data_IF_035624510872
#
_entry.id   IF_035624510872
#
_cell.length_a   1.000
_cell.length_b   1.000
_cell.length_c   1.000
_cell.angle_alpha   90.00
_cell.angle_beta   90.00
_cell.angle_gamma   90.00
#
_symmetry.space_group_name_H-M   'P 1'
#
loop_
_entity.id
_entity.type
_entity.pdbx_description
1 polymer ?
#
# COMPACT_ATOMS: atom_id res chain seq x y z
N UNK A 1 15.46 -13.82 -2.55
CA UNK A 1 16.26 -12.25 -1.92
C UNK A 1 16.95 -11.89 -2.69
N UNK A 2 16.51 -10.24 -2.58
CA UNK A 2 17.54 -9.34 -3.54
C UNK A 2 17.77 -8.83 -2.16
N UNK A 3 19.20 -8.21 -2.38
CA UNK A 3 20.28 -7.07 -1.23
C UNK A 3 21.02 -5.96 -1.98
N UNK A 4 20.11 -4.96 -2.01
CA UNK A 4 20.87 -3.89 -2.11
C UNK A 4 22.05 -3.42 -0.90
N UNK A 5 23.23 -2.77 -1.67
CA UNK A 5 24.07 -2.36 -0.69
C UNK A 5 24.13 -0.73 -1.37
N UNK A 6 24.05 0.30 -0.24
CA UNK A 6 24.48 1.10 -0.88
C UNK A 6 25.79 1.99 -0.06
N UNK A 7 26.68 2.39 -0.28
CA UNK A 7 28.47 2.54 0.18
C UNK A 7 28.26 4.04 0.09
N UNK A 8 28.73 4.99 1.54
CA UNK A 8 29.16 6.35 1.18
C UNK A 8 29.69 6.44 2.18
N UNK A 9 30.83 7.35 2.13
CA UNK A 9 31.65 7.47 3.13
C UNK A 9 31.22 9.18 4.15
N UNK A 10 29.88 9.20 3.83
CA UNK A 10 28.96 10.32 4.31
C UNK A 10 27.89 9.82 4.84
N UNK A 11 28.17 10.38 6.09
CA UNK A 11 27.04 10.09 7.28
C UNK A 11 25.20 11.24 7.36
N UNK A 12 25.54 12.45 6.07
CA UNK A 12 24.42 12.70 6.06
C UNK A 12 23.37 12.23 4.96
N UNK A 13 24.24 11.56 3.91
CA UNK A 13 24.12 10.59 3.03
C UNK A 13 22.89 9.38 3.46
N UNK A 14 23.48 8.63 4.60
CA UNK A 14 23.58 7.58 5.22
C UNK A 14 21.79 8.05 6.08
N UNK A 15 22.02 8.83 6.50
CA UNK A 15 20.92 9.90 7.25
C UNK A 15 19.73 9.54 6.31
N UNK A 16 20.01 10.29 5.44
CA UNK A 16 18.75 11.35 4.37
C UNK A 16 18.09 9.80 3.74
N UNK A 17 19.15 9.00 2.67
CA UNK A 17 18.31 7.69 2.72
C UNK A 17 17.36 6.70 4.00
N UNK A 18 17.67 6.42 4.80
CA UNK A 18 17.15 6.04 5.91
C UNK A 18 15.89 7.10 6.10
N UNK A 19 16.04 8.14 6.26
CA UNK A 19 14.71 9.17 6.46
C UNK A 19 13.68 8.93 5.11
N UNK A 20 14.32 8.83 3.75
CA UNK A 20 13.73 8.90 2.74
C UNK A 20 12.44 7.49 2.77
N UNK A 21 13.12 6.36 3.10
CA UNK A 21 12.74 5.08 3.46
C UNK A 21 11.58 5.38 4.34
N UNK A 22 12.18 5.68 5.33
CA UNK A 22 10.67 5.52 6.54
C UNK A 22 9.73 6.71 6.32
N UNK A 23 9.83 7.90 5.35
CA UNK A 23 9.16 8.70 4.86
C UNK A 23 8.13 8.15 3.83
N UNK A 24 8.56 7.03 3.08
CA UNK A 24 7.76 6.69 1.71
C UNK A 24 6.70 5.69 2.32
N UNK A 25 7.58 5.05 3.57
CA UNK A 25 6.85 3.81 4.20
C UNK A 25 5.38 4.60 5.31
N UNK A 26 5.51 5.77 5.62
CA UNK A 26 4.68 5.97 6.17
C UNK A 26 3.71 6.60 5.27
N UNK A 27 3.83 7.59 3.90
CA UNK A 27 2.85 7.81 2.77
C UNK A 27 2.48 6.58 2.44
N UNK A 28 3.35 5.34 2.15
CA UNK A 28 2.39 4.44 1.25
C UNK A 28 1.35 4.01 2.68
N UNK A 29 1.46 3.46 3.98
CA UNK A 29 0.16 3.30 5.38
C UNK A 29 -0.55 4.37 5.07
N UNK A 30 -0.43 5.41 4.66
CA UNK A 30 -1.20 6.22 5.14
C UNK A 30 -2.52 5.79 3.67
N UNK A 31 -1.48 6.08 2.59
CA UNK A 31 -2.62 5.81 1.26
C UNK A 31 -3.25 4.35 1.58
N UNK A 32 -2.68 3.29 1.71
CA UNK A 32 -3.54 2.07 2.54
C UNK A 32 -4.39 1.61 3.14
N UNK A 33 -4.48 3.23 4.48
CA UNK A 33 -5.21 2.85 5.45
C UNK A 33 -6.37 3.90 4.58
N UNK A 34 -6.18 5.07 3.55
CA UNK A 34 -7.41 5.75 2.93
C UNK A 34 -8.14 4.30 1.63
N UNK A 35 -7.45 3.77 1.22
CA UNK A 35 -8.05 2.74 0.23
C UNK A 35 -8.91 2.01 0.68
N UNK A 36 -8.39 1.49 2.29
CA UNK A 36 -9.17 0.51 3.00
C UNK A 36 -10.36 1.24 4.09
N UNK A 37 -10.80 2.62 4.21
CA UNK A 37 -11.50 3.25 4.08
C UNK A 37 -12.58 3.28 3.36
N UNK A 38 -12.08 3.81 1.96
CA UNK A 38 -13.05 3.71 0.85
C UNK A 38 -13.72 2.48 0.45
N UNK A 39 -12.55 1.22 0.54
CA UNK A 39 -13.18 0.04 0.54
C UNK A 39 -14.65 -0.54 1.37
N UNK A 40 -14.25 -0.13 2.49
CA UNK A 40 -15.38 -0.29 3.76
C UNK A 40 -16.37 0.67 3.67
N UNK A 41 -16.23 1.93 3.22
CA UNK A 41 -17.60 2.62 2.66
C UNK A 41 -18.39 1.85 1.86
N UNK A 42 -18.08 1.16 0.51
CA UNK A 42 -18.16 0.79 -0.20
C UNK A 42 -19.04 -1.02 0.72
N UNK A 43 -18.29 -1.34 0.98
CA UNK A 43 -18.93 -2.32 2.00
C UNK A 43 -20.53 -2.61 2.98
N UNK A 44 -19.90 -0.75 3.62
CA UNK A 44 -20.77 -0.58 4.36
C UNK A 44 -22.46 -0.23 3.71
N UNK A 45 -22.47 0.57 2.37
CA UNK A 45 -22.97 0.82 1.68
C UNK A 45 -24.04 -0.55 1.07
N UNK A 46 -23.41 -1.17 0.32
CA UNK A 46 -23.78 -2.67 0.18
C UNK A 46 -23.73 -3.66 0.75
N UNK A 47 -23.14 -3.65 1.79
CA UNK A 47 -23.04 -4.80 2.29
C UNK A 47 -21.83 -5.50 2.61
N UNK A 48 -21.25 -6.85 3.37
CA UNK A 48 -20.06 -7.56 2.81
C UNK A 48 -20.33 -9.18 1.41
N UNK A 49 -20.47 -8.59 0.73
CA UNK A 49 -20.99 -9.36 -0.83
C UNK A 49 -19.46 -10.23 -1.10
N UNK A 50 -20.00 -11.58 -1.40
CA UNK A 50 -18.92 -11.69 -2.29
C UNK A 50 -19.35 -11.01 -3.83
N UNK A 51 -18.32 -10.85 -4.68
CA UNK A 51 -18.26 -10.53 -6.27
C UNK A 51 -19.00 -10.59 -6.81
N UNK A 52 -19.43 -12.22 -6.70
CA UNK A 52 -20.33 -12.86 -7.91
C UNK A 52 -22.13 -12.35 -7.41
N UNK A 53 -22.31 -11.88 -6.17
CA UNK A 53 -23.46 -11.55 -5.42
C UNK A 53 -23.67 -9.89 -5.65
N UNK A 54 -22.81 -9.25 -6.53
CA UNK A 54 -23.06 -8.13 -6.40
C UNK A 54 -23.49 -7.37 -7.71
N UNK A 55 -23.04 -8.31 -8.98
CA UNK A 55 -23.58 -8.10 -10.30
C UNK A 55 -25.00 -8.29 -10.72
N UNK A 56 -25.65 -7.42 -11.06
CA UNK A 56 -26.35 -6.90 -11.64
C UNK A 56 -27.07 -6.28 -10.22
N UNK A 57 -26.63 -6.04 -9.21
CA UNK A 57 -27.56 -5.23 -7.66
C UNK A 57 -26.34 -4.11 -7.35
N UNK A 58 -25.67 -3.94 -7.84
CA UNK A 58 -24.68 -2.24 -7.54
C UNK A 58 -24.82 -1.75 -9.10
N UNK A 59 -24.98 -0.37 -9.15
CA UNK A 59 -24.04 -0.07 -10.25
C UNK A 59 -22.96 -0.84 -11.24
N UNK A 60 -22.86 -0.98 -12.27
CA UNK A 60 -21.66 -1.38 -13.00
C UNK A 60 -19.90 -0.31 -12.39
N UNK A 61 -20.05 0.72 -12.87
CA UNK A 61 -19.09 1.49 -12.91
C UNK A 61 -18.58 2.14 -11.46
N UNK A 62 -19.58 1.77 -9.85
CA UNK A 62 -19.26 1.44 -9.04
C UNK A 62 -18.54 0.31 -8.55
N UNK A 63 -18.95 -0.53 -9.07
CA UNK A 63 -18.48 -1.80 -9.11
C UNK A 63 -17.37 -2.18 -9.22
N UNK A 64 -16.60 -1.47 -10.64
CA UNK A 64 -15.82 -1.63 -11.30
C UNK A 64 -14.32 -1.13 -10.55
N UNK A 65 -14.68 0.18 -10.22
CA UNK A 65 -14.01 1.46 -9.31
C UNK A 65 -13.66 0.54 -7.73
N UNK A 66 -14.51 -0.41 -7.15
CA UNK A 66 -14.40 -0.99 -6.02
C UNK A 66 -13.45 -2.12 -6.46
N UNK A 67 -13.67 -3.13 -7.64
CA UNK A 67 -12.62 -4.12 -7.95
C UNK A 67 -11.40 -3.40 -8.42
N UNK A 68 -11.34 -2.33 -8.53
CA UNK A 68 -9.96 -1.31 -9.15
C UNK A 68 -9.24 -0.85 -7.50
N UNK A 69 -9.68 -0.38 -6.46
CA UNK A 69 -9.50 0.04 -5.62
C UNK A 69 -9.00 -1.53 -4.55
N UNK A 70 -9.68 -2.79 -4.74
CA UNK A 70 -9.22 -3.41 -4.05
C UNK A 70 -7.46 -4.02 -5.03
N UNK A 71 -7.48 -3.87 -6.09
CA UNK A 71 -5.83 -4.69 -6.76
C UNK A 71 -5.18 -3.03 -6.16
N UNK A 72 -5.50 -1.98 -6.51
CA UNK A 72 -4.71 -0.92 -5.79
C UNK A 72 -3.96 -1.39 -4.58
N UNK A 73 -4.82 -1.45 -3.73
CA UNK A 73 -4.89 -1.92 -1.98
C UNK A 73 -3.72 -3.41 -1.75
N UNK A 74 -3.83 -4.10 -2.88
CA UNK A 74 -3.22 -5.59 -2.57
C UNK A 74 -1.43 -4.86 -3.33
N UNK A 75 -1.58 -3.73 -4.15
CA UNK A 75 -0.52 -3.52 -4.37
C UNK A 75 0.64 -2.79 -3.61
N UNK A 76 -0.23 -1.41 -2.70
CA UNK A 76 0.47 -1.03 -1.89
C UNK A 76 0.43 -1.47 -0.93
N UNK A 77 0.04 -2.90 -0.37
CA UNK A 77 -0.03 -3.67 0.74
C UNK A 77 1.39 -4.48 0.42
N UNK A 78 2.23 -4.48 -1.08
CA UNK A 78 3.06 -5.19 -1.62
C UNK A 78 4.54 -4.62 -1.38
N UNK A 79 4.19 -3.45 -1.84
CA UNK A 79 4.95 -2.13 -1.97
C UNK A 79 5.32 -1.91 -0.19
N UNK A 80 4.76 -2.13 0.66
CA UNK A 80 4.72 -1.50 1.80
C UNK A 80 5.32 -2.69 2.68
N UNK A 81 5.12 -3.56 2.71
CA UNK A 81 5.52 -4.84 3.50
C UNK A 81 7.22 -4.97 2.68
N UNK A 82 7.67 -5.06 1.56
CA UNK A 82 8.71 -4.73 0.85
C UNK A 82 9.52 -3.50 1.41
N UNK A 83 9.43 -2.15 1.89
CA UNK A 83 9.86 -1.46 3.00
C UNK A 83 10.07 -1.56 4.04
N UNK A 84 9.12 -2.01 5.02
CA UNK A 84 9.01 -2.84 6.68
C UNK A 84 10.44 -3.83 6.57
N UNK A 85 10.38 -4.47 5.68
CA UNK A 85 11.18 -5.33 5.53
C UNK A 85 13.12 -4.94 5.20
N UNK A 86 13.07 -3.65 4.80
CA UNK A 86 14.39 -3.16 4.96
C UNK A 86 14.82 -3.05 5.93
N UNK A 87 16.31 -3.73 6.27
CA UNK A 87 17.34 -3.45 7.53
C UNK A 87 18.54 -2.77 7.44
N UNK A 88 18.77 -1.72 8.19
CA UNK A 88 19.99 -0.91 7.12
C UNK A 88 20.99 -1.53 8.55
N UNK A 89 22.24 -1.96 7.52
CA UNK A 89 23.37 -2.62 8.33
C UNK A 89 24.35 -1.41 8.25
N UNK A 90 25.24 -0.81 9.10
CA UNK A 90 26.53 -0.09 8.91
C UNK A 90 27.69 -0.97 9.15
N UNK A 91 28.51 -0.77 8.36
CA UNK A 91 30.21 -1.20 8.64
C UNK A 91 30.88 0.16 9.10
#
# INVERSE_FOLDING_TARGET
MTKLTVETNDNWTKKKIEDAIHTETDLLRKTVQRTRSKLQEFENKYGKFDRDSLYGRVDDMELIEWEGELETLKRLQENLKSLEEITFEYK
#
